data_IF_464525422530
#
_entry.id   IF_464525422530
#
_cell.length_a   1.000
_cell.length_b   1.000
_cell.length_c   1.000
_cell.angle_alpha   90.00
_cell.angle_beta   90.00
_cell.angle_gamma   90.00
#
_symmetry.space_group_name_H-M   'P 1'
#
loop_
_entity.id
_entity.type
_entity.pdbx_description
1 polymer ?
#
# COMPACT_ATOMS: atom_id res chain seq x y z
N UNK A 1 -21.24 0.70 12.19
CA UNK A 1 -19.82 0.05 12.23
C UNK A 1 -19.23 0.86 10.99
N UNK A 2 -18.04 1.14 10.94
CA UNK A 2 -17.11 1.26 9.86
C UNK A 2 -16.65 -0.31 9.30
N UNK A 3 -17.17 -0.35 7.89
CA UNK A 3 -16.81 -1.60 7.08
C UNK A 3 -15.44 -1.80 6.86
N UNK A 4 -14.54 -2.60 7.59
CA UNK A 4 -13.24 -2.89 7.46
C UNK A 4 -12.77 -2.79 5.61
N UNK A 5 -13.73 -3.97 5.09
CA UNK A 5 -13.65 -3.87 3.80
C UNK A 5 -13.88 -2.71 2.61
N UNK A 6 -14.56 -1.88 3.67
CA UNK A 6 -14.67 -0.56 2.82
C UNK A 6 -13.24 0.61 2.87
N UNK A 7 -12.98 0.53 3.85
CA UNK A 7 -11.66 1.40 4.32
C UNK A 7 -10.83 0.76 3.74
N UNK A 8 -10.30 -0.28 3.76
CA UNK A 8 -9.28 -1.07 3.12
C UNK A 8 -9.27 -0.54 1.47
N UNK A 9 -10.72 -0.89 0.63
CA UNK A 9 -10.53 -0.43 -0.70
C UNK A 9 -10.55 0.86 -0.66
N UNK A 10 -10.60 1.94 -0.10
CA UNK A 10 -10.56 3.56 -0.46
C UNK A 10 -8.71 3.50 0.26
N UNK A 11 -8.09 2.87 1.29
CA UNK A 11 -6.63 3.10 1.52
C UNK A 11 -5.94 2.37 0.07
N UNK A 12 -6.36 1.06 -0.85
CA UNK A 12 -5.75 0.59 -1.71
C UNK A 12 -5.77 1.59 -2.55
N UNK A 13 -7.46 2.41 -3.27
CA UNK A 13 -7.15 3.38 -4.11
C UNK A 13 -6.17 4.48 -3.79
N UNK A 14 -6.47 4.95 -2.89
CA UNK A 14 -4.98 5.83 -2.25
C UNK A 14 -3.95 5.66 -2.61
N UNK A 15 -3.54 4.41 -2.31
CA UNK A 15 -1.91 4.49 -2.26
C UNK A 15 -1.82 4.24 -4.09
N UNK A 16 -2.92 3.23 -4.85
CA UNK A 16 -2.45 3.43 -6.30
C UNK A 16 -2.44 4.37 -6.95
N UNK A 17 -3.29 5.72 -6.31
CA UNK A 17 -3.05 6.84 -6.94
C UNK A 17 -1.56 7.59 -6.99
N UNK A 18 -0.82 7.18 -5.81
CA UNK A 18 -0.11 7.82 -5.08
C UNK A 18 1.34 6.60 -6.07
N UNK A 19 1.08 5.65 -5.69
CA UNK A 19 1.72 5.15 -6.77
C UNK A 19 2.49 5.86 -8.12
N UNK A 20 0.99 5.74 -8.76
CA UNK A 20 0.87 6.32 -10.02
C UNK A 20 1.43 7.41 -10.53
N UNK A 21 1.42 8.53 -9.58
CA UNK A 21 2.01 10.47 -9.62
C UNK A 21 3.33 9.79 -9.82
N UNK A 22 3.72 9.04 -8.27
CA UNK A 22 4.93 8.64 -8.42
C UNK A 22 6.31 7.79 -9.40
N UNK A 23 5.20 7.01 -10.13
CA UNK A 23 5.35 6.23 -10.93
C UNK A 23 5.94 7.15 -12.36
N UNK A 24 5.17 8.08 -12.91
CA UNK A 24 5.36 9.11 -13.58
C UNK A 24 6.65 9.90 -13.52
N UNK A 25 6.81 10.39 -12.23
CA UNK A 25 7.97 11.12 -11.67
C UNK A 25 9.24 10.33 -11.52
N UNK A 26 9.14 8.89 -11.23
CA UNK A 26 10.21 8.61 -10.99
C UNK A 26 11.03 7.62 -12.49
N UNK A 27 9.90 7.89 -13.59
CA UNK A 27 10.34 7.40 -14.61
C UNK A 27 11.61 8.55 -15.56
N UNK A 28 11.38 9.61 -15.23
CA UNK A 28 12.16 10.66 -15.63
C UNK A 28 13.43 11.07 -14.55
N UNK A 29 12.94 10.29 -13.25
CA UNK A 29 14.18 10.39 -12.28
C UNK A 29 15.95 9.38 -12.28
N UNK A 30 16.24 9.55 -11.04
CA UNK A 30 17.24 8.69 -10.99
C UNK A 30 16.68 6.87 -10.76
N UNK A 31 17.58 6.15 -11.12
CA UNK A 31 17.27 4.83 -11.09
C UNK A 31 17.09 4.34 -9.20
N UNK A 32 17.80 4.96 -8.50
CA UNK A 32 17.46 4.48 -6.89
C UNK A 32 16.42 4.78 -6.77
N UNK A 33 15.37 5.97 -7.27
CA UNK A 33 13.91 6.23 -6.97
C UNK A 33 13.16 5.36 -7.53
N UNK A 34 13.57 4.65 -8.96
CA UNK A 34 12.97 3.49 -9.50
C UNK A 34 13.12 2.27 -8.74
N UNK A 35 14.15 2.00 -7.99
CA UNK A 35 14.03 0.78 -7.44
C UNK A 35 13.38 1.06 -6.15
N UNK A 36 13.00 1.99 -5.52
CA UNK A 36 12.55 2.80 -4.03
C UNK A 36 10.98 2.01 -4.69
N UNK A 37 10.90 2.75 -5.68
CA UNK A 37 9.00 2.65 -6.19
C UNK A 37 8.61 1.50 -6.30
N UNK A 38 9.63 0.31 -7.07
CA UNK A 38 9.42 -0.99 -7.43
C UNK A 38 9.30 -1.96 -6.16
N UNK A 39 9.76 -1.35 -4.74
CA UNK A 39 9.83 -1.89 -3.42
C UNK A 39 8.20 -1.71 -3.04
N UNK A 40 7.64 -0.31 -3.35
CA UNK A 40 6.31 0.14 -2.74
C UNK A 40 5.63 -0.55 -3.52
N UNK A 41 5.79 -0.85 -4.96
CA UNK A 41 5.12 -1.28 -5.67
C UNK A 41 4.34 -3.09 -5.34
N UNK A 42 5.46 -3.23 -4.66
CA UNK A 42 5.76 -5.07 -4.44
C UNK A 42 4.61 -4.86 -3.00
N UNK A 43 4.68 -4.42 -1.88
CA UNK A 43 4.08 -4.29 -0.88
C UNK A 43 2.69 -3.50 -1.18
N UNK A 44 2.21 -2.72 -2.25
CA UNK A 44 0.74 -2.71 -2.59
C UNK A 44 0.31 -4.07 -3.05
N UNK A 45 1.11 -4.49 -3.88
CA UNK A 45 0.55 -6.05 -4.34
C UNK A 45 0.24 -6.85 -3.22
N UNK A 46 0.93 -6.93 -1.93
CA UNK A 46 0.79 -7.93 -0.84
C UNK A 46 -0.74 -7.13 -0.09
N UNK A 47 -0.60 -6.02 0.12
CA UNK A 47 -2.08 -4.96 0.65
C UNK A 47 -3.08 -5.64 -0.10
N UNK A 48 -2.96 -5.68 -1.44
CA UNK A 48 -4.09 -6.08 -2.37
C UNK A 48 -4.56 -7.41 -2.14
N UNK A 49 -3.63 -8.26 -1.63
CA UNK A 49 -3.95 -9.83 -1.42
C UNK A 49 -4.58 -10.08 -0.36
N UNK A 50 -3.99 -9.58 0.97
CA UNK A 50 -5.25 -9.05 2.10
C UNK A 50 -7.04 -9.15 1.78
N UNK A 51 -7.16 -8.16 1.05
CA UNK A 51 -8.81 -8.18 0.96
C UNK A 51 -9.38 -9.58 0.64
N UNK A 52 -8.93 -10.98 0.64
CA UNK A 52 -9.91 -11.58 0.54
C UNK A 52 -9.84 -12.57 1.31
N UNK A 53 -8.57 -12.71 2.41
CA UNK A 53 -8.49 -12.73 3.31
C UNK A 53 -9.05 -12.48 4.45
N UNK A 54 -8.98 -11.17 4.58
CA UNK A 54 -10.04 -10.32 5.25
C UNK A 54 -11.93 -10.40 4.82
N UNK A 55 -12.37 -10.82 4.34
CA UNK A 55 -13.27 -11.61 3.91
C UNK A 55 -14.04 -13.14 4.34
N UNK A 56 -12.90 -13.69 4.52
CA UNK A 56 -13.11 -15.21 4.54
C UNK A 56 -12.50 -15.42 6.33
N UNK A 57 -12.66 -14.36 7.10
CA UNK A 57 -12.04 -14.81 8.34
C UNK A 57 -12.69 -14.35 9.31
N UNK A 58 -12.60 -15.16 10.79
CA UNK A 58 -13.75 -15.11 11.65
C UNK A 58 -13.63 -13.80 12.67
N UNK A 59 -14.50 -13.21 13.19
CA UNK A 59 -14.34 -11.78 13.93
C UNK A 59 -13.17 -11.64 14.72
N UNK A 60 -12.31 -12.69 15.03
CA UNK A 60 -10.97 -12.72 16.03
C UNK A 60 -10.22 -12.57 15.29
N UNK A 61 -9.98 -12.61 14.34
CA UNK A 61 -8.87 -12.93 13.45
C UNK A 61 -8.93 -11.38 12.35
N UNK A 62 -10.51 -10.91 12.32
CA UNK A 62 -10.47 -9.46 11.24
C UNK A 62 -10.08 -8.57 12.15
N UNK A 63 -9.60 -9.07 13.29
CA UNK A 63 -8.69 -7.66 13.79
C UNK A 63 -7.40 -7.52 13.70
N UNK A 64 -6.70 -8.97 13.76
CA UNK A 64 -5.34 -8.84 13.47
C UNK A 64 -4.70 -8.41 12.08
N UNK A 65 -5.71 -9.16 11.09
CA UNK A 65 -5.98 -8.54 9.82
C UNK A 65 -5.45 -7.27 9.25
N UNK A 66 -6.61 -6.74 10.27
CA UNK A 66 -6.90 -5.31 9.78
C UNK A 66 -5.51 -4.39 10.94
N UNK A 67 -4.72 -5.02 11.90
CA UNK A 67 -3.94 -4.25 11.89
C UNK A 67 -2.75 -4.27 11.05
N UNK A 68 -2.41 -5.91 10.73
CA UNK A 68 -1.50 -6.04 9.56
C UNK A 68 -1.73 -5.09 8.28
N UNK A 69 -2.75 -5.24 7.96
CA UNK A 69 -2.74 -3.93 6.57
C UNK A 69 -3.06 -2.88 6.99
N UNK A 70 -2.98 -1.91 8.20
CA UNK A 70 -2.88 -0.70 8.52
C UNK A 70 -0.90 -0.80 8.65
N UNK A 71 -0.36 -1.69 9.29
CA UNK A 71 1.03 -1.34 9.20
C UNK A 71 1.81 -1.65 7.83
N UNK A 72 1.09 -2.26 6.93
CA UNK A 72 1.71 -2.72 5.59
C UNK A 72 1.07 -1.13 4.54
N UNK A 73 -0.30 -0.62 4.99
CA UNK A 73 0.11 0.90 4.28
C UNK A 73 0.89 1.97 4.81
N UNK A 74 0.96 1.51 6.21
CA UNK A 74 2.03 3.05 6.82
C UNK A 74 3.72 2.92 6.04
N UNK A 75 3.90 1.17 6.28
CA UNK A 75 5.27 0.75 5.19
C UNK A 75 5.50 1.36 4.28
N UNK A 76 4.27 1.20 3.10
CA UNK A 76 3.89 1.66 1.31
C UNK A 76 4.37 3.10 1.78
N UNK A 77 3.55 3.84 2.70
CA UNK A 77 3.70 5.13 2.71
C UNK A 77 5.37 5.67 2.91
N UNK A 78 6.07 5.38 3.79
CA UNK A 78 6.93 5.18 3.73
C UNK A 78 7.98 5.21 3.10
N UNK A 79 7.71 3.95 1.97
CA UNK A 79 8.27 3.51 1.04
C UNK A 79 8.35 4.73 -0.53
N UNK A 80 7.20 5.30 -0.14
CA UNK A 80 6.99 6.55 -0.95
C UNK A 80 7.53 7.69 -0.80
N UNK A 81 7.79 7.75 0.55
CA UNK A 81 8.71 9.08 1.09
C UNK A 81 9.87 8.95 0.45
N UNK A 82 10.32 7.88 0.97
CA UNK A 82 11.92 7.68 0.44
C UNK A 82 12.37 7.41 -1.32
N UNK A 83 10.96 7.82 -2.24
CA UNK A 83 11.10 7.97 -3.43
C UNK A 83 11.17 9.37 -3.60
N UNK A 84 10.15 10.36 -2.93
CA UNK A 84 10.16 11.87 -3.13
C UNK A 84 11.92 12.10 -2.70
N UNK A 85 11.98 11.78 -1.59
CA UNK A 85 13.58 12.43 -1.50
C UNK A 85 14.56 12.16 -2.68
N UNK A 86 14.57 11.13 -2.80
CA UNK A 86 15.29 11.07 -4.62
C UNK A 86 14.74 11.56 -5.71
N UNK A 87 13.72 11.97 -5.57
CA UNK A 87 13.33 12.76 -7.27
C UNK A 87 14.33 13.77 -7.15
#
# INVERSE_FOLDING_TARGET
MADFHATWSKWLADLERERDELRLKAHLGKAEARDHLARAEQKIEEFRQKAPIAKGVAKDAAGQVEESAKALASEIREAFARVRRVL
#
